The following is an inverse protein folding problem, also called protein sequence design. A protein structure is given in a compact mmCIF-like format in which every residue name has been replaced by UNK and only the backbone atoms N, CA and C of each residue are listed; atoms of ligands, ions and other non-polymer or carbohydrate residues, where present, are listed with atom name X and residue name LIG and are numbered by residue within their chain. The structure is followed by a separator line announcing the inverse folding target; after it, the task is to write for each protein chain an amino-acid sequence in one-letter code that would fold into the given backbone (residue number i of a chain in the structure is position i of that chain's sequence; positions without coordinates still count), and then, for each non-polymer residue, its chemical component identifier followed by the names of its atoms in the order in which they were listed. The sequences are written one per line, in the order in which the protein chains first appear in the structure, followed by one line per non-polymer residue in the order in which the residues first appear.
data_IF_579490686248
#
_entry.id   IF_579490686248
#
_cell.length_a   1.000
_cell.length_b   1.000
_cell.length_c   1.000
_cell.angle_alpha   90.00
_cell.angle_beta   90.00
_cell.angle_gamma   90.00
#
_symmetry.space_group_name_H-M   'P 1'
#
loop_
_entity.id
_entity.type
_entity.pdbx_description
1 polymer ?
#
# COMPACT_ATOMS: atom_id res chain seq x y z
N UNK A 1 5.45 17.49 -20.47
CA UNK A 1 4.77 16.21 -19.79
C UNK A 1 4.52 15.70 -18.33
N UNK A 2 4.04 15.82 -17.54
CA UNK A 2 4.59 15.57 -16.13
C UNK A 2 4.46 14.10 -16.10
N UNK A 3 6.01 13.47 -15.30
CA UNK A 3 5.65 12.50 -15.63
C UNK A 3 5.48 11.61 -14.49
N UNK A 4 5.01 10.03 -13.63
CA UNK A 4 5.08 9.50 -12.89
C UNK A 4 5.21 9.97 -11.31
N UNK A 5 6.69 9.82 -11.44
CA UNK A 5 7.44 10.84 -10.56
C UNK A 5 7.22 12.19 -9.87
N UNK A 6 6.68 13.00 -11.32
CA UNK A 6 5.90 14.18 -10.79
C UNK A 6 4.71 14.50 -9.95
N UNK A 7 4.13 13.62 -10.92
CA UNK A 7 2.53 13.57 -9.88
C UNK A 7 2.87 12.66 -8.11
N UNK A 8 3.35 11.80 -8.42
CA UNK A 8 4.28 11.59 -6.92
C UNK A 8 4.44 12.41 -5.85
N UNK A 9 5.58 13.38 -6.33
CA UNK A 9 5.32 14.69 -5.61
C UNK A 9 3.97 15.62 -5.51
N UNK A 10 3.28 15.50 -6.31
CA UNK A 10 2.21 16.26 -6.51
C UNK A 10 1.15 15.67 -5.30
N UNK A 11 1.50 14.49 -4.97
CA UNK A 11 -0.64 14.04 -4.39
C UNK A 11 0.17 14.64 -2.81
N UNK A 12 1.00 14.65 -2.19
CA UNK A 12 1.86 14.59 -1.13
C UNK A 12 1.00 16.12 -0.40
N UNK A 13 0.92 17.34 -1.36
CA UNK A 13 0.87 18.55 -1.47
C UNK A 13 -0.44 18.86 -1.60
N UNK A 14 -1.23 17.46 -2.28
CA UNK A 14 -2.87 17.75 -2.30
C UNK A 14 -3.65 16.87 -1.16
N UNK A 15 -2.66 16.38 -0.61
CA UNK A 15 -2.68 15.41 0.75
C UNK A 15 -3.34 16.33 1.90
N UNK A 16 -1.88 16.74 2.28
CA UNK A 16 -1.88 18.30 2.81
C UNK A 16 -2.69 19.29 2.92
N UNK A 17 -3.10 20.06 1.79
CA UNK A 17 -3.92 20.87 1.10
C UNK A 17 -5.84 20.73 1.81
N UNK A 18 -5.86 19.38 1.52
CA UNK A 18 -7.55 18.97 1.58
C UNK A 18 -7.29 18.62 3.57
N UNK A 19 -6.38 18.05 3.99
CA UNK A 19 -6.50 17.54 5.35
C UNK A 19 -6.31 19.52 5.99
N UNK A 20 -5.79 20.22 5.53
CA UNK A 20 -5.66 21.73 6.05
C UNK A 20 -7.04 22.63 5.94
N UNK A 21 -7.71 22.38 4.81
CA UNK A 21 -8.82 23.00 4.40
C UNK A 21 -9.74 22.50 4.85
N UNK A 22 -10.23 20.89 4.73
CA UNK A 22 -11.06 20.27 4.91
C UNK A 22 -11.18 19.77 5.86
N UNK A 23 -10.07 18.89 6.28
CA UNK A 23 -9.92 18.17 7.41
C UNK A 23 -9.01 16.78 7.28
N UNK A 24 -9.32 15.73 8.36
CA UNK A 24 -8.97 14.49 7.78
C UNK A 24 -10.05 13.78 7.26
N UNK A 25 -11.40 13.38 7.74
CA UNK A 25 -12.57 12.91 6.89
C UNK A 25 -12.54 13.06 5.85
N UNK A 26 -12.99 14.36 4.78
CA UNK A 26 -12.59 14.82 3.64
C UNK A 26 -11.08 14.39 2.63
N UNK A 27 -9.66 14.00 3.65
CA UNK A 27 -8.85 13.59 2.76
C UNK A 27 -9.18 12.08 2.86
N UNK A 28 -9.79 11.07 3.75
CA UNK A 28 -10.28 9.88 4.05
C UNK A 28 -11.09 9.79 2.68
N UNK A 29 -12.15 10.49 2.82
CA UNK A 29 -13.20 10.51 1.32
C UNK A 29 -12.66 10.22 0.28
N UNK A 30 -11.30 11.01 -0.08
CA UNK A 30 -11.01 11.21 -1.11
C UNK A 30 -9.71 10.53 -1.62
N UNK A 31 -9.39 9.66 -0.57
CA UNK A 31 -8.58 8.07 -0.46
C UNK A 31 -9.77 7.27 -1.31
N UNK A 32 -11.17 6.74 -0.54
CA UNK A 32 -11.55 6.17 -0.79
C UNK A 32 -12.65 6.16 -2.09
N UNK A 33 -12.96 7.40 -2.45
CA UNK A 33 -14.01 7.52 -3.54
C UNK A 33 -13.11 7.91 -4.62
N UNK A 34 -12.05 8.95 -4.49
CA UNK A 34 -11.63 9.51 -6.14
C UNK A 34 -10.06 8.69 -6.34
N UNK A 35 -9.59 8.09 -4.93
CA UNK A 35 -8.39 7.29 -5.60
C UNK A 35 -9.20 6.26 -5.88
N UNK A 36 -9.60 5.07 -4.64
CA UNK A 36 -9.95 3.70 -5.18
C UNK A 36 -10.64 3.53 -6.20
N UNK A 37 -11.91 4.31 -6.01
CA UNK A 37 -13.33 4.21 -7.70
C UNK A 37 -12.81 4.43 -8.05
N UNK A 38 -12.64 5.63 -8.92
CA UNK A 38 -12.61 6.73 -9.63
C UNK A 38 -11.21 6.85 -10.57
N UNK A 39 -9.89 6.59 -9.85
CA UNK A 39 -8.57 7.08 -10.49
C UNK A 39 -7.88 5.39 -10.64
N UNK A 40 -8.22 4.53 -9.29
CA UNK A 40 -8.01 2.87 -9.68
C UNK A 40 -8.66 2.02 -9.81
N UNK A 41 -10.04 2.62 -10.23
CA UNK A 41 -11.20 1.53 -10.87
C UNK A 41 -11.06 0.21 -11.52
N UNK A 42 -9.92 0.42 -12.35
CA UNK A 42 -9.34 -0.60 -13.47
C UNK A 42 -8.63 -1.99 -12.67
N UNK A 43 -7.70 -1.52 -11.33
CA UNK A 43 -7.21 -1.94 -10.11
C UNK A 43 -8.86 -2.86 -9.81
N UNK A 44 -9.80 -2.24 -9.18
CA UNK A 44 -10.56 -2.91 -8.56
C UNK A 44 -11.21 -3.98 -9.51
N UNK A 45 -11.55 -3.29 -10.72
CA UNK A 45 -12.28 -4.62 -11.92
C UNK A 45 -11.36 -6.01 -12.26
N UNK A 46 -10.19 -5.58 -12.17
CA UNK A 46 -8.83 -6.53 -12.68
C UNK A 46 -9.31 -7.49 -11.06
N UNK A 47 -9.09 -6.93 -10.09
CA UNK A 47 -9.19 -7.83 -8.79
C UNK A 47 -10.71 -8.81 -8.56
N UNK A 48 -11.47 -8.17 -8.43
CA UNK A 48 -13.25 -8.43 -8.75
C UNK A 48 -12.85 -9.34 -9.70
N UNK A 49 -12.49 -9.50 -10.68
CA UNK A 49 -12.74 -10.48 -11.60
C UNK A 49 -11.75 -11.82 -11.77
N UNK A 50 -10.49 -11.86 -11.14
CA UNK A 50 -9.49 -12.62 -11.38
C UNK A 50 -8.60 -12.95 -9.96
N UNK A 51 -9.38 -12.25 -8.83
CA UNK A 51 -8.18 -12.39 -7.54
C UNK A 51 -7.00 -11.26 -8.04
N UNK A 52 -5.99 -13.12 -7.40
CA UNK A 52 -4.92 -12.90 -7.13
C UNK A 52 -4.18 -12.82 -8.28
N UNK A 53 -4.66 -13.30 -9.65
CA UNK A 53 -3.76 -12.85 -11.03
C UNK A 53 -4.27 -11.48 -11.62
N UNK A 54 -5.70 -10.78 -11.16
CA UNK A 54 -5.55 -9.49 -10.99
C UNK A 54 -4.81 -8.51 -10.55
N UNK A 55 -4.10 -9.23 -9.06
CA UNK A 55 -3.68 -8.11 -8.19
C UNK A 55 -1.97 -8.40 -9.08
N UNK A 56 -1.30 -9.52 -9.20
CA UNK A 56 -0.25 -9.85 -10.16
C UNK A 56 -0.17 -8.87 -11.62
N UNK A 57 -1.21 -8.81 -12.33
CA UNK A 57 -1.36 -8.42 -13.37
C UNK A 57 -1.43 -6.35 -12.82
N UNK A 58 -1.76 -6.12 -12.34
CA UNK A 58 -1.84 -4.87 -11.67
C UNK A 58 -0.78 -3.95 -10.81
N UNK A 59 -0.55 -4.86 -9.98
CA UNK A 59 1.05 -4.69 -9.27
C UNK A 59 2.30 -4.82 -10.26
N UNK A 60 2.17 -5.62 -10.94
CA UNK A 60 3.34 -6.42 -11.93
C UNK A 60 3.52 -5.64 -12.71
N UNK A 61 2.64 -4.68 -13.22
CA UNK A 61 2.74 -3.36 -14.19
C UNK A 61 3.07 -2.55 -13.73
N UNK A 62 2.03 -2.04 -13.08
CA UNK A 62 2.12 -0.63 -12.10
C UNK A 62 4.30 -0.32 -11.26
N UNK A 63 4.19 -1.52 -11.00
CA UNK A 63 5.55 -1.02 -9.90
C UNK A 63 6.67 -1.27 -10.81
N UNK A 64 6.71 -2.17 -11.99
CA UNK A 64 7.60 -1.71 -12.64
C UNK A 64 7.46 -0.66 -13.70
N UNK A 65 6.54 -0.06 -14.24
CA UNK A 65 6.23 1.65 -14.59
C UNK A 65 6.91 2.68 -13.78
N UNK A 66 6.85 2.30 -12.22
CA UNK A 66 7.08 3.42 -10.78
C UNK A 66 8.65 3.01 -10.79
N UNK A 67 9.74 2.10 -11.10
CA UNK A 67 10.95 1.49 -11.28
C UNK A 67 11.21 1.81 -9.45
N UNK A 68 9.71 0.75 -8.80
CA UNK A 68 9.62 0.27 -7.51
C UNK A 68 10.98 -0.59 -7.21
N UNK A 69 11.47 -0.69 -6.40
CA UNK A 69 12.20 -1.71 -5.61
C UNK A 69 11.56 -2.83 -5.16
N UNK A 70 11.09 -3.95 -5.72
CA UNK A 70 10.33 -4.85 -4.86
C UNK A 70 10.23 -6.29 -5.34
N UNK A 71 9.50 -7.14 -4.54
CA UNK A 71 9.46 -8.96 -5.28
C UNK A 71 7.70 -9.03 -4.66
N UNK A 72 7.29 -10.04 -5.46
CA UNK A 72 5.99 -9.94 -5.58
C UNK A 72 5.72 -11.67 -5.54
N UNK A 73 5.41 -12.39 -4.75
CA UNK A 73 5.03 -13.94 -3.98
C UNK A 73 3.40 -14.17 -4.41
N UNK A 74 3.52 -14.97 -5.09
CA UNK A 74 1.86 -15.44 -5.65
C UNK A 74 2.04 -16.58 -5.02
N UNK A 75 0.83 -17.52 -4.22
CA UNK A 75 0.37 -19.00 -4.01
C UNK A 75 -0.91 -18.88 -3.92
N UNK A 76 -1.17 -19.89 -3.87
CA UNK A 76 -3.10 -20.91 -3.24
C UNK A 76 -3.69 -19.88 -2.63
N UNK A 77 -2.78 -19.55 -1.22
CA UNK A 77 -3.21 -19.11 -0.11
C UNK A 77 -3.41 -17.48 0.11
N UNK A 78 -2.16 -17.17 -0.37
CA UNK A 78 -1.88 -15.61 -0.65
C UNK A 78 -1.38 -15.29 -1.66
N UNK A 79 -1.01 -13.53 -2.06
CA UNK A 79 -0.20 -12.81 -3.02
C UNK A 79 0.18 -11.80 -1.69
N UNK A 80 1.63 -11.59 -1.52
CA UNK A 80 2.39 -10.82 -1.13
C UNK A 80 3.26 -9.96 -1.59
N UNK A 81 3.90 -8.89 -1.29
CA UNK A 81 4.43 -7.33 -2.00
C UNK A 81 4.95 -7.44 -0.90
N UNK A 82 6.97 -7.55 -1.38
CA UNK A 82 7.74 -6.65 -0.57
C UNK A 82 8.41 -5.65 -1.09
N UNK A 83 8.47 -4.53 -0.57
CA UNK A 83 8.55 -3.23 -1.05
C UNK A 83 10.03 -2.40 -0.36
N UNK A 84 11.10 -2.58 -0.77
CA UNK A 84 12.09 -2.31 -0.52
C UNK A 84 12.68 -0.73 -0.61
N UNK A 85 12.11 -0.67 -1.86
CA UNK A 85 11.68 1.25 -2.31
C UNK A 85 10.69 1.62 -2.58
N UNK A 86 10.08 1.99 -2.03
CA UNK A 86 8.39 2.38 -2.18
C UNK A 86 8.66 3.59 -3.06
N UNK A 87 7.71 3.55 -4.49
CA UNK A 87 8.12 4.39 -5.27
C UNK A 87 7.57 5.80 -4.95
N UNK A 88 6.52 5.86 -4.21
CA UNK A 88 6.18 7.04 -3.50
C UNK A 88 6.71 7.55 -2.17
N UNK A 89 6.53 6.60 -1.35
CA UNK A 89 7.78 7.75 -0.36
C UNK A 89 9.57 7.56 -0.02
N UNK A 90 9.58 6.22 -0.95
CA UNK A 90 11.13 6.43 -1.00
C UNK A 90 11.58 7.54 -1.95
N UNK A 91 10.83 8.10 -2.91
CA UNK A 91 10.74 9.41 -3.74
C UNK A 91 11.31 10.58 -2.91
N UNK A 92 9.90 10.45 -2.13
CA UNK A 92 9.96 11.70 -1.15
C UNK A 92 10.90 12.21 -0.83
N UNK A 93 11.38 10.66 0.23
CA UNK A 93 12.42 10.69 1.00
C UNK A 93 13.87 11.33 0.77
N UNK A 94 14.30 10.61 -0.88
CA UNK A 94 15.49 10.90 -1.77
C UNK A 94 15.22 12.78 -2.23
N UNK A 95 14.17 13.11 -2.21
CA UNK A 95 14.16 14.66 -2.53
C UNK A 95 13.95 15.43 -1.16
N UNK A 96 14.27 14.95 -0.03
CA UNK A 96 14.01 15.62 1.67
C UNK A 96 12.63 16.18 1.50
N UNK A 97 11.60 15.80 1.17
CA UNK A 97 10.36 16.02 0.84
C UNK A 97 9.36 15.55 2.26
N UNK A 98 8.28 16.16 2.76
CA UNK A 98 7.34 15.67 3.53
C UNK A 98 6.30 16.24 3.67
N UNK A 99 5.62 16.70 2.96
CA UNK A 99 4.33 17.71 3.61
C UNK A 99 3.23 16.71 4.34
N UNK A 100 2.36 15.95 3.89
CA UNK A 100 1.44 15.18 5.02
C UNK A 100 2.15 13.95 5.82
N UNK A 101 1.97 14.60 7.08
CA UNK A 101 2.36 13.89 8.35
C UNK A 101 2.64 12.33 8.22
N UNK A 102 1.08 11.91 7.76
CA UNK A 102 1.19 10.32 8.23
C UNK A 102 0.88 10.27 5.90
N UNK A 103 2.15 10.13 5.56
CA UNK A 103 1.51 10.00 3.99
C UNK A 103 1.52 8.40 3.77
N UNK A 104 1.98 7.42 4.46
CA UNK A 104 2.05 6.08 4.02
C UNK A 104 0.84 5.35 4.26
N UNK A 105 -0.27 6.07 4.91
CA UNK A 105 -1.69 5.77 5.31
C UNK A 105 -2.38 5.98 4.32
N UNK A 106 -2.08 6.80 3.32
CA UNK A 106 -2.82 6.74 1.45
C UNK A 106 -2.85 5.27 1.23
N UNK A 107 -2.29 4.65 1.25
CA UNK A 107 -1.77 3.30 0.61
C UNK A 107 -3.21 2.67 1.18
N UNK A 108 -3.21 2.27 2.49
CA UNK A 108 -4.24 1.58 3.20
C UNK A 108 -5.29 2.35 3.19
N UNK A 109 -5.85 3.68 2.85
CA UNK A 109 -6.83 4.61 2.26
C UNK A 109 -7.60 3.91 1.31
N UNK A 110 -6.55 3.73 -0.15
CA UNK A 110 -7.31 3.58 -1.44
C UNK A 110 -7.18 1.76 -1.37
N UNK A 111 -6.58 0.85 -1.11
CA UNK A 111 -6.00 -0.12 -1.36
C UNK A 111 -7.44 -1.19 -0.18
N UNK A 112 -7.70 -0.63 1.10
CA UNK A 112 -8.41 -1.41 1.14
C UNK A 112 -10.14 -1.35 1.23
N UNK A 113 -10.66 -0.20 0.82
CA UNK A 113 -12.06 0.09 -0.08
C UNK A 113 -11.62 -0.94 -1.13
N UNK A 114 -11.15 -1.52 -1.99
CA UNK A 114 -11.12 -2.45 -3.36
C UNK A 114 -11.08 -3.61 -2.50
N UNK A 115 -9.97 -4.04 -1.93
CA UNK A 115 -9.78 -5.30 -0.73
C UNK A 115 -11.18 -6.02 -0.25
N UNK A 116 -11.94 -4.79 0.74
CA UNK A 116 -13.29 -5.12 1.03
C UNK A 116 -14.02 -5.39 0.28
N UNK A 117 -14.20 -4.72 -1.01
CA UNK A 117 -15.62 -5.29 -1.72
C UNK A 117 -15.36 -6.42 -2.76
N UNK A 118 -13.49 -6.56 -2.89
CA UNK A 118 -13.42 -7.92 -3.50
C UNK A 118 -13.22 -9.59 -2.92
N UNK A 119 -13.32 -9.03 -1.26
CA UNK A 119 -13.20 -10.66 -0.52
C UNK A 119 -12.23 -10.54 0.18
N UNK A 120 -11.28 -9.66 -0.03
CA UNK A 120 -9.63 -10.20 0.69
C UNK A 120 -9.45 -8.82 1.83
N UNK A 121 -8.72 -9.74 2.70
CA UNK A 121 -8.14 -8.90 4.21
C UNK A 121 -6.40 -8.76 3.88
N UNK A 122 -5.98 -7.36 4.19
CA UNK A 122 -4.81 -7.41 4.27
C UNK A 122 -3.95 -6.95 5.72
N UNK A 123 -2.92 -8.02 5.24
CA UNK A 123 -1.44 -7.40 6.53
C UNK A 123 -1.16 -6.52 5.96
N UNK A 124 -0.51 -5.52 6.40
CA UNK A 124 0.58 -4.63 6.14
C UNK A 124 0.95 -4.01 7.46
N UNK A 125 2.52 -3.76 6.71
CA UNK A 125 3.58 -2.65 7.49
C UNK A 125 3.84 -2.11 6.86
N UNK A 126 4.63 -0.80 7.36
CA UNK A 126 5.64 0.20 7.00
C UNK A 126 6.12 0.86 7.84
N UNK A 127 7.20 1.19 7.41
CA UNK A 127 8.78 1.97 8.59
C UNK A 127 8.33 3.03 8.49
N UNK A 128 8.09 3.64 7.67
CA UNK A 128 7.97 5.14 6.93
C UNK A 128 9.48 5.62 6.38
N UNK A 129 10.12 4.24 6.00
CA UNK A 129 11.63 4.27 5.36
C UNK A 129 11.79 4.41 4.16
N UNK A 130 10.41 4.34 3.42
CA UNK A 130 10.54 3.56 2.00
C UNK A 130 10.25 2.36 1.89
N UNK A 131 10.27 1.47 3.02
CA UNK A 131 9.62 0.01 3.54
C UNK A 131 8.45 -0.18 3.49
N UNK A 132 7.99 -1.28 3.03
CA UNK A 132 6.74 -1.47 3.12
C UNK A 132 6.32 -3.20 3.25
N UNK A 133 5.61 -3.87 3.68
CA UNK A 133 5.03 -5.16 2.77
C UNK A 133 4.04 -5.29 2.85
N UNK A 134 3.03 -5.97 1.97
CA UNK A 134 1.63 -5.98 1.78
C UNK A 134 1.08 -7.80 1.86
N UNK A 135 0.48 -8.31 2.61
CA UNK A 135 0.15 -9.62 2.42
C UNK A 135 -1.79 -9.48 2.23
N UNK A 136 -2.35 -10.17 1.27
CA UNK A 136 -3.85 -10.49 0.75
C UNK A 136 -3.97 -11.89 1.22
N UNK A 137 -5.20 -12.10 1.82
CA UNK A 137 -5.51 -13.05 2.19
C UNK A 137 -7.27 -13.32 2.05
N UNK A 138 -7.71 -14.45 1.23
CA UNK A 138 -9.45 -14.40 0.88
C UNK A 138 -9.88 -14.44 2.51
N UNK A 139 -10.93 -13.51 2.62
CA UNK A 139 -12.07 -13.77 4.09
C UNK A 139 -12.35 -15.05 4.14
N UNK A 140 -12.78 -15.64 3.03
CA UNK A 140 -12.97 -17.18 3.51
C UNK A 140 -11.76 -18.08 3.99
N UNK A 141 -10.71 -17.87 4.15
CA UNK A 141 -9.47 -18.71 3.97
C UNK A 141 -8.94 -18.07 5.41
N UNK A 142 -8.95 -17.44 5.69
CA UNK A 142 -8.41 -16.64 6.50
C UNK A 142 -9.02 -16.75 7.74
N UNK A 143 -8.63 -17.72 8.83
CA UNK A 143 -8.76 -18.42 9.80
C UNK A 143 -8.59 -17.28 11.40
N UNK A 144 -6.99 -16.15 10.73
CA UNK A 144 -5.95 -15.99 11.64
C UNK A 144 -6.78 -14.55 12.64
N UNK A 145 -6.66 -15.04 13.92
CA UNK A 145 -7.00 -14.10 14.77
C UNK A 145 -5.90 -13.02 15.09
N UNK A 146 -5.79 -12.16 13.98
CA UNK A 146 -4.34 -11.26 14.14
C UNK A 146 -3.22 -11.48 14.49
N UNK A 147 -3.02 -12.73 13.92
CA UNK A 147 -1.67 -12.88 14.11
C UNK A 147 -0.75 -12.69 12.82
N UNK A 148 0.38 -11.76 13.15
CA UNK A 148 1.59 -11.24 12.03
C UNK A 148 1.53 -12.68 11.44
N UNK A 149 1.99 -12.50 9.98
CA UNK A 149 2.26 -13.39 8.97
C UNK A 149 3.98 -13.77 9.44
N UNK A 150 4.21 -14.71 9.03
CA UNK A 150 5.84 -15.48 9.46
C UNK A 150 6.66 -14.59 8.23
N UNK A 151 7.64 -14.65 8.64
CA UNK A 151 8.96 -14.18 7.62
C UNK A 151 8.73 -14.99 6.25
N UNK A 152 8.55 -14.33 5.10
CA UNK A 152 8.82 -15.24 4.18
C UNK A 152 9.85 -15.21 3.32
N UNK A 153 10.51 -16.22 3.22
CA UNK A 153 11.62 -16.58 2.39
C UNK A 153 12.64 -15.60 2.61
N UNK A 154 13.99 -15.84 1.50
CA UNK A 154 14.83 -14.89 1.78
C UNK A 154 14.55 -13.35 1.59
N UNK A 155 13.94 -12.89 0.66
CA UNK A 155 13.38 -11.38 0.08
C UNK A 155 12.49 -10.97 1.37
N UNK A 156 12.29 -11.85 2.72
CA UNK A 156 11.16 -10.98 3.16
C UNK A 156 11.92 -9.26 3.18
N UNK A 157 11.29 -8.23 3.32
CA UNK A 157 11.21 -6.78 3.74
C UNK A 157 11.76 -6.62 5.16
N UNK A 158 11.42 -7.27 6.13
CA UNK A 158 11.70 -7.17 7.36
C UNK A 158 12.82 -7.91 7.70
N UNK A 159 13.81 -8.26 7.04
CA UNK A 159 15.07 -9.12 7.24
C UNK A 159 15.96 -7.87 6.73
N UNK A 160 15.62 -6.20 6.27
CA UNK A 160 16.42 -5.66 5.88
C UNK A 160 17.23 -5.03 7.29
N UNK A 161 18.46 -4.75 7.64
CA UNK A 161 18.84 -3.90 8.18
C UNK A 161 18.03 -2.46 8.46
N UNK A 162 17.93 -1.71 7.32
CA UNK A 162 16.76 -0.69 7.30
C UNK A 162 15.54 -1.09 7.89
N UNK A 163 14.77 -2.25 7.58
CA UNK A 163 13.65 -2.00 8.31
C UNK A 163 13.57 -1.83 9.66
N UNK A 164 14.40 -1.98 10.75
CA UNK A 164 14.58 -2.09 12.02
C UNK A 164 14.40 -0.51 12.27
N UNK A 165 14.61 0.44 10.98
CA UNK A 165 14.77 2.33 11.47
C UNK A 165 13.17 2.79 11.52
N UNK A 166 13.05 3.43 12.07
CA UNK A 166 12.24 4.79 11.82
C UNK A 166 10.70 4.26 12.52
N UNK A 167 9.15 4.88 12.66
CA UNK A 167 8.32 4.43 13.23
C UNK A 167 7.54 3.30 12.54
N UNK A 168 6.60 2.21 13.16
CA UNK A 168 6.19 1.53 12.24
C UNK A 168 5.08 1.19 12.22
N UNK A 169 3.88 1.27 11.45
CA UNK A 169 2.94 1.14 11.87
C UNK A 169 2.11 -0.54 11.53
N UNK A 170 1.54 -0.89 12.13
CA UNK A 170 0.83 -2.41 11.82
C UNK A 170 -0.61 -2.61 11.10
N UNK A 171 -1.04 -3.37 10.29
CA UNK A 171 -2.00 -3.71 9.91
C UNK A 171 -2.01 -5.08 9.96
N UNK A 172 -3.28 -5.41 10.87
CA UNK A 172 -3.37 -7.23 10.83
C UNK A 172 -5.08 -7.30 10.22
N UNK A 173 -5.43 -7.90 9.48
CA UNK A 173 -6.79 -8.32 8.74
C UNK A 173 -7.19 -6.66 8.79
N UNK A 174 -6.68 -6.35 7.77
CA UNK A 174 -7.30 -4.95 7.23
C UNK A 174 -7.42 -3.10 8.69
N UNK A 175 -6.62 -4.29 9.77
CA UNK A 175 -6.65 -3.21 10.76
C UNK A 175 -5.27 -2.97 11.12
N UNK A 176 -5.41 -1.33 11.79
CA UNK A 176 -4.38 -0.84 12.68
C UNK A 176 -4.22 -1.63 13.87
N UNK A 177 -3.26 -2.17 14.40
CA UNK A 177 -2.98 -2.59 15.96
C UNK A 177 -1.73 -1.73 16.50
N UNK A 178 -1.36 -1.72 15.77
CA UNK A 178 0.63 -0.65 16.03
C UNK A 178 0.44 0.39 15.35
N UNK A 179 0.58 1.83 16.24
CA UNK A 179 0.81 3.35 15.80
C UNK A 179 1.38 4.43 16.94
#
# INVERSE_FOLDING_TARGET
MLGVQDFIGYYDWTFEYLRRKYGEEALRAYWEEAIAFDSQHHAYELIRDKGFEGMAQYWGYTLDMEEAGYTITKTENFFRIDMFDCPSKGFLIKRGQSYYHDYCEHCMGWVKPIMDRTGFVIDHEHNHQGQCWWEMHRVEIDSRRELEPPLRGPQDVRKLRAWRKGKHHLYLNSKRVKG
#
